data_IF_997612204685
#
_entry.id   IF_997612204685
#
_cell.length_a   1.000
_cell.length_b   1.000
_cell.length_c   1.000
_cell.angle_alpha   90.00
_cell.angle_beta   90.00
_cell.angle_gamma   90.00
#
_symmetry.space_group_name_H-M   'P 1'
#
loop_
_entity.id
_entity.type
_entity.pdbx_description
1 polymer ?
#
# COMPACT_ATOMS: atom_id res chain seq x y z
N UNK A 1 -37.10 26.45 -3.22
CA UNK A 1 -35.85 26.59 -2.62
C UNK A 1 -35.41 25.05 -2.77
N UNK A 2 -36.33 23.72 -3.44
CA UNK A 2 -35.90 22.66 -3.74
C UNK A 2 -35.06 22.11 -4.84
N UNK A 3 -34.12 23.03 -5.59
CA UNK A 3 -33.38 23.03 -6.83
C UNK A 3 -32.11 23.00 -6.32
N UNK A 4 -32.07 23.83 -5.46
CA UNK A 4 -30.07 23.79 -5.08
C UNK A 4 -30.10 23.23 -4.42
N UNK A 5 -30.33 21.94 -3.22
CA UNK A 5 -29.96 21.30 -2.10
C UNK A 5 -29.14 19.93 -3.59
N UNK A 6 -30.06 20.11 -4.40
CA UNK A 6 -29.91 18.83 -5.20
C UNK A 6 -28.26 19.02 -6.17
N UNK A 7 -28.45 20.01 -6.43
CA UNK A 7 -26.93 20.42 -7.43
C UNK A 7 -25.54 19.73 -6.29
N UNK A 8 -25.97 20.58 -5.21
CA UNK A 8 -24.92 20.32 -4.13
C UNK A 8 -24.37 19.31 -3.76
N UNK A 9 -25.52 18.43 -3.54
CA UNK A 9 -25.47 16.95 -3.38
C UNK A 9 -24.86 15.85 -4.25
N UNK A 10 -25.06 16.35 -5.67
CA UNK A 10 -24.61 16.01 -6.46
C UNK A 10 -22.86 15.88 -6.72
N UNK A 11 -22.79 17.46 -6.80
CA UNK A 11 -21.30 18.16 -6.91
C UNK A 11 -20.34 17.41 -5.46
N UNK A 12 -20.90 17.19 -4.38
CA UNK A 12 -20.03 16.48 -3.38
C UNK A 12 -19.53 14.85 -3.75
N UNK A 13 -20.76 14.57 -4.07
CA UNK A 13 -20.75 12.99 -4.57
C UNK A 13 -19.85 13.15 -6.10
N UNK A 14 -19.84 13.92 -6.65
CA UNK A 14 -19.23 13.27 -7.78
C UNK A 14 -17.24 14.29 -7.49
N UNK A 15 -17.49 15.23 -6.27
CA UNK A 15 -16.16 15.17 -6.22
C UNK A 15 -15.46 14.28 -5.08
N UNK A 16 -15.80 13.52 -4.13
CA UNK A 16 -15.99 12.03 -3.72
C UNK A 16 -15.48 11.32 -4.62
N UNK A 17 -15.94 10.79 -5.59
CA UNK A 17 -15.73 10.20 -6.74
C UNK A 17 -14.62 10.49 -7.49
N UNK A 18 -14.33 11.64 -7.77
CA UNK A 18 -13.22 12.08 -8.88
C UNK A 18 -12.09 11.91 -7.56
N UNK A 19 -12.19 12.61 -6.13
CA UNK A 19 -10.84 12.07 -5.36
C UNK A 19 -10.94 10.53 -5.39
N UNK A 20 -11.85 9.49 -5.19
CA UNK A 20 -11.39 8.26 -4.84
C UNK A 20 -10.67 7.49 -6.87
N UNK A 21 -10.89 8.24 -7.68
CA UNK A 21 -10.66 8.02 -8.91
C UNK A 21 -9.30 8.61 -9.13
N UNK A 22 -8.82 9.65 -8.48
CA UNK A 22 -7.52 10.06 -8.18
C UNK A 22 -6.36 9.56 -7.64
N UNK A 23 -6.61 8.92 -6.71
CA UNK A 23 -6.26 7.16 -5.89
C UNK A 23 -5.45 6.39 -7.07
N UNK A 24 -5.18 6.61 -8.55
CA UNK A 24 -4.41 5.53 -9.00
C UNK A 24 -3.76 4.40 -8.22
N UNK A 25 -4.33 3.76 -8.27
CA UNK A 25 -4.27 2.12 -7.76
C UNK A 25 -2.16 2.12 -7.83
N UNK A 26 -1.99 1.93 -6.99
CA UNK A 26 -0.08 1.85 -6.90
C UNK A 26 0.37 0.46 -7.95
N UNK A 27 0.57 0.59 -9.17
CA UNK A 27 1.02 -0.21 -10.03
C UNK A 27 1.73 -1.87 -9.08
N UNK A 28 0.82 -2.64 -9.59
CA UNK A 28 1.29 -4.27 -8.46
C UNK A 28 2.30 -4.84 -9.55
N UNK A 29 3.64 -5.18 -8.67
CA UNK A 29 5.01 -5.65 -9.18
C UNK A 29 3.95 -7.22 -9.77
N UNK A 30 4.87 -7.72 -10.97
CA UNK A 30 4.69 -8.95 -11.38
C UNK A 30 4.62 -10.25 -10.18
N UNK A 31 3.60 -10.99 -10.78
CA UNK A 31 4.36 -11.94 -9.53
C UNK A 31 3.63 -12.06 -8.54
N UNK A 32 3.44 -10.57 -7.57
CA UNK A 32 2.90 -10.48 -6.60
C UNK A 32 1.27 -10.52 -6.41
N UNK A 33 0.97 -11.80 -5.44
CA UNK A 33 -0.31 -11.56 -4.84
C UNK A 33 -1.69 -10.61 -4.78
N UNK A 34 -2.32 -10.24 -4.90
CA UNK A 34 -3.24 -8.93 -5.11
C UNK A 34 -3.67 -8.70 -3.72
N UNK A 35 -3.89 -9.77 -2.80
CA UNK A 35 -3.63 -9.43 -1.23
C UNK A 35 -2.23 -8.95 -0.69
N UNK A 36 -1.73 -8.59 -1.25
CA UNK A 36 -0.76 -7.73 -0.46
C UNK A 36 -0.83 -6.35 -1.00
N UNK A 37 -1.34 -5.59 -0.33
CA UNK A 37 -1.45 -4.46 -0.23
C UNK A 37 -0.16 -3.29 -0.07
N UNK A 38 0.09 -2.35 -0.85
CA UNK A 38 1.10 -1.45 -1.28
C UNK A 38 1.16 0.23 -0.82
N UNK A 39 2.23 0.96 0.31
CA UNK A 39 1.72 2.27 0.11
C UNK A 39 2.92 2.87 -0.02
N UNK A 40 3.53 3.32 -0.95
CA UNK A 40 4.97 4.29 -0.95
C UNK A 40 4.58 5.38 -1.23
N UNK A 41 5.65 6.50 -0.11
CA UNK A 41 5.81 7.76 0.41
C UNK A 41 6.75 8.15 -0.10
N UNK A 42 6.81 9.33 -0.70
CA UNK A 42 8.40 10.09 -1.08
C UNK A 42 8.51 10.75 0.10
N UNK A 43 9.85 10.19 0.51
CA UNK A 43 10.37 10.85 2.23
C UNK A 43 10.97 12.12 2.08
N UNK A 44 12.16 11.79 0.57
CA UNK A 44 12.95 12.69 0.87
C UNK A 44 13.30 13.02 -0.88
N UNK A 45 14.26 13.81 -1.47
CA UNK A 45 14.52 13.68 -2.85
C UNK A 45 15.11 12.71 -3.34
N UNK A 46 14.70 11.62 -4.37
CA UNK A 46 15.20 10.30 -4.30
C UNK A 46 14.71 8.92 -3.11
N UNK A 47 14.01 9.29 -2.20
CA UNK A 47 13.86 8.41 -1.31
C UNK A 47 12.79 7.86 -0.88
N UNK A 48 12.01 6.67 -1.05
CA UNK A 48 10.39 6.39 -0.83
C UNK A 48 10.28 5.11 0.28
N UNK A 49 9.67 5.85 0.84
CA UNK A 49 9.02 4.72 1.95
C UNK A 49 8.09 3.35 1.02
N UNK A 50 8.61 2.26 1.54
CA UNK A 50 7.48 1.29 1.29
C UNK A 50 7.12 0.48 1.95
N UNK A 51 5.46 0.59 1.83
CA UNK A 51 5.35 -0.67 2.95
C UNK A 51 4.49 -1.34 2.21
N UNK A 52 4.73 -2.67 2.12
CA UNK A 52 4.24 -4.12 1.68
C UNK A 52 3.11 -4.72 2.95
N UNK A 53 1.67 -4.86 2.85
CA UNK A 53 1.07 -5.58 4.15
C UNK A 53 0.09 -6.15 3.56
N UNK A 54 -0.55 -7.20 4.33
CA UNK A 54 -1.16 -8.00 3.95
C UNK A 54 -2.19 -8.50 5.50
N UNK A 55 -3.40 -8.94 5.10
CA UNK A 55 -4.00 -9.17 6.23
C UNK A 55 -3.62 -11.04 6.16
N UNK A 56 -3.60 -11.70 7.59
CA UNK A 56 -3.42 -13.01 7.93
C UNK A 56 -4.80 -13.43 8.61
N UNK A 57 -5.11 -14.63 8.17
CA UNK A 57 -6.58 -14.80 8.77
C UNK A 57 -6.48 -16.44 8.99
N UNK A 58 -7.24 -17.42 9.78
CA UNK A 58 -6.99 -18.50 10.00
C UNK A 58 -7.05 -19.39 8.23
N UNK A 59 -7.38 -18.55 7.30
CA UNK A 59 -7.84 -19.65 6.05
C UNK A 59 -6.81 -19.30 4.77
N UNK A 60 -5.48 -18.20 5.49
CA UNK A 60 -4.78 -18.13 4.67
C UNK A 60 -3.26 -17.40 5.15
N UNK A 61 -2.58 -17.56 5.64
CA UNK A 61 -1.42 -16.36 5.83
C UNK A 61 -0.26 -16.13 4.58
N UNK A 62 0.13 -14.52 4.09
CA UNK A 62 1.22 -14.60 3.50
C UNK A 62 2.31 -14.57 4.29
N UNK A 63 3.23 -15.00 4.35
CA UNK A 63 4.31 -15.39 4.84
C UNK A 63 4.89 -14.18 5.30
N UNK A 64 6.12 -13.85 5.91
CA UNK A 64 6.97 -12.94 6.23
C UNK A 64 7.71 -13.20 4.86
N UNK A 65 8.19 -14.17 4.60
CA UNK A 65 9.38 -14.13 3.25
C UNK A 65 8.33 -13.64 2.23
N UNK A 66 7.38 -14.13 2.12
CA UNK A 66 6.40 -13.64 0.72
C UNK A 66 6.16 -11.64 0.89
N UNK A 67 5.81 -11.22 1.98
CA UNK A 67 5.78 -9.77 2.33
C UNK A 67 7.46 -8.91 1.87
N UNK A 68 8.05 -9.92 2.35
CA UNK A 68 9.71 -9.35 2.14
C UNK A 68 10.33 -9.74 0.94
N UNK A 69 9.84 -10.69 -0.29
CA UNK A 69 9.83 -10.28 -1.37
C UNK A 69 9.04 -9.58 -2.14
N UNK A 70 7.47 -9.25 -1.97
CA UNK A 70 6.62 -8.42 -2.06
C UNK A 70 7.43 -7.01 -1.98
N UNK A 71 7.63 -6.69 -0.99
CA UNK A 71 8.37 -5.54 -0.67
C UNK A 71 10.04 -5.66 -1.71
N UNK A 72 10.47 -6.09 -1.76
CA UNK A 72 11.68 -6.03 -2.91
C UNK A 72 11.47 -5.94 -4.06
N UNK A 73 10.38 -6.56 -4.38
CA UNK A 73 9.37 -6.10 -6.13
C UNK A 73 9.18 -5.03 -6.21
N UNK A 74 8.52 -4.45 -5.27
CA UNK A 74 8.19 -3.33 -5.37
C UNK A 74 8.99 -2.21 -5.17
N UNK A 75 10.12 -2.45 -4.74
CA UNK A 75 11.55 -1.44 -4.22
C UNK A 75 12.21 -1.32 -6.18
N UNK A 76 12.04 -2.52 -6.64
CA UNK A 76 12.54 -2.58 -8.18
C UNK A 76 11.97 -2.07 -8.84
N UNK A 77 10.42 -2.18 -8.64
CA UNK A 77 10.15 -1.57 -9.89
C UNK A 77 9.87 0.24 -9.62
N UNK A 78 9.81 0.81 -8.58
CA UNK A 78 9.82 1.93 -8.48
C UNK A 78 11.45 2.41 -8.66
N UNK A 79 12.48 1.74 -8.85
CA UNK A 79 13.68 1.69 -9.20
C UNK A 79 13.83 2.36 -10.61
N UNK A 80 13.21 1.60 -11.32
CA UNK A 80 12.91 1.25 -12.48
C UNK A 80 14.42 1.41 -13.29
N UNK A 81 15.17 0.47 -13.23
CA UNK A 81 16.58 -0.27 -13.20
C UNK A 81 17.49 0.81 -12.96
N UNK A 82 17.09 1.83 -12.08
CA UNK A 82 18.38 2.63 -11.38
C UNK A 82 18.90 1.40 -10.15
N UNK A 83 20.27 2.24 -9.74
CA UNK A 83 20.51 1.52 -8.43
C UNK A 83 20.13 2.16 -7.29
N UNK A 84 19.65 1.50 -5.92
CA UNK A 84 19.37 2.11 -4.97
C UNK A 84 19.67 1.85 -3.62
N UNK A 85 19.94 2.46 -2.75
CA UNK A 85 20.51 1.88 -1.27
C UNK A 85 19.03 1.71 -0.58
N UNK A 86 18.49 0.18 -0.15
CA UNK A 86 17.47 0.39 1.16
C UNK A 86 18.25 0.59 2.45
N UNK A 87 16.82 0.98 3.26
CA UNK A 87 17.57 0.86 5.18
C UNK A 87 17.01 -0.82 5.38
N UNK A 88 17.35 -0.98 6.43
CA UNK A 88 17.13 -2.30 7.03
C UNK A 88 15.23 -2.28 6.90
N UNK A 89 15.05 -3.41 6.50
CA UNK A 89 13.29 -3.95 6.73
C UNK A 89 12.86 -3.78 8.42
N UNK A 90 12.11 -3.19 8.92
CA UNK A 90 11.36 -3.16 9.48
C UNK A 90 9.82 -4.32 9.50
N UNK A 91 9.53 -5.03 10.62
CA UNK A 91 8.38 -6.05 10.54
C UNK A 91 7.55 -4.94 11.14
N UNK A 92 6.01 -5.12 11.19
CA UNK A 92 5.05 -4.71 12.11
C UNK A 92 4.04 -5.87 11.89
N UNK A 93 3.59 -6.12 13.03
CA UNK A 93 2.58 -7.33 13.08
C UNK A 93 1.79 -6.53 14.17
N UNK A 94 0.63 -6.92 13.52
CA UNK A 94 -0.98 -6.20 14.35
C UNK A 94 -1.68 -7.28 14.73
N UNK A 95 -2.87 -7.67 15.56
CA UNK A 95 -3.70 -8.36 15.85
C UNK A 95 -5.04 -7.40 16.18
N UNK A 96 -6.02 -7.62 15.05
CA UNK A 96 -7.39 -7.30 15.47
C UNK A 96 -8.39 -8.08 15.45
N UNK A 97 -8.42 -7.75 17.02
CA UNK A 97 -9.40 -9.04 18.23
C UNK A 97 -11.27 -8.47 17.69
N UNK A 98 -11.14 -7.33 16.49
CA UNK A 98 -12.67 -7.04 15.99
C UNK A 98 -13.31 -8.20 15.72
N UNK A 99 -13.92 -8.97 16.28
CA UNK A 99 -15.13 -9.87 15.90
C UNK A 99 -14.79 -11.54 16.71
N UNK A 100 -14.23 -11.62 17.59
CA UNK A 100 -13.55 -13.26 17.78
C UNK A 100 -12.85 -14.25 16.55
N UNK A 101 -12.70 -13.80 15.73
CA UNK A 101 -11.43 -14.54 14.85
C UNK A 101 -10.53 -13.72 14.74
N UNK A 102 -9.44 -14.83 14.89
CA UNK A 102 -7.77 -14.27 15.04
C UNK A 102 -7.56 -13.53 13.25
N UNK A 103 -8.03 -12.25 13.12
CA UNK A 103 -7.88 -11.48 12.07
C UNK A 103 -6.35 -10.74 12.55
N UNK A 104 -5.31 -10.65 11.93
CA UNK A 104 -4.30 -9.54 12.15
C UNK A 104 -3.63 -9.02 10.43
N UNK A 105 -2.91 -7.94 10.68
CA UNK A 105 -2.55 -7.77 9.83
C UNK A 105 -0.69 -7.69 9.61
N UNK A 106 0.15 -8.08 8.96
CA UNK A 106 1.37 -8.23 8.89
C UNK A 106 1.67 -6.98 7.82
N UNK A 107 3.05 -6.11 8.13
CA UNK A 107 3.66 -5.70 7.15
C UNK A 107 4.99 -5.40 7.35
N UNK A 108 5.74 -5.25 6.46
CA UNK A 108 7.02 -5.10 5.51
C UNK A 108 7.09 -3.05 5.37
N UNK A 109 8.07 -2.53 6.43
CA UNK A 109 8.25 -1.25 6.02
C UNK A 109 9.93 -1.26 5.90
N UNK A 110 10.19 -0.65 4.34
CA UNK A 110 11.46 0.14 5.01
C UNK A 110 11.78 1.00 3.47
N UNK A 111 12.93 1.89 3.70
CA UNK A 111 13.12 3.20 2.39
C UNK A 111 13.70 2.81 1.64
N UNK A 112 14.00 3.05 0.44
CA UNK A 112 14.76 2.96 -0.63
C UNK A 112 15.35 4.34 -0.96
N UNK A 113 16.36 4.46 -1.48
CA UNK A 113 17.41 5.99 -1.76
C UNK A 113 17.85 5.46 -2.99
N UNK A 114 18.02 6.12 -4.24
CA UNK A 114 17.76 6.08 -5.40
C UNK A 114 19.14 6.55 -5.69
N UNK A 115 20.06 5.87 -6.09
CA UNK A 115 21.65 6.25 -6.61
C UNK A 115 21.67 6.43 -8.21
N UNK A 116 22.18 7.25 -8.21
CA UNK A 116 22.59 8.03 -9.92
C UNK A 116 23.71 7.00 -10.27
#
# INVERSE_FOLDING_TARGET
MRRSISLTVYSTVAAILILAHCAAAEPRPAGVSRFIHFSVTAVYPKSFDIIASAQWSIYGHFGLAELKEAWHKKALQLANGRKFKSSALVVHDGEDSTGGWAIGFRSVSGTITLID
#
